data_IF_077454990556
#
_entry.id   IF_077454990556
#
_cell.length_a   1.000
_cell.length_b   1.000
_cell.length_c   1.000
_cell.angle_alpha   90.00
_cell.angle_beta   90.00
_cell.angle_gamma   90.00
#
_symmetry.space_group_name_H-M   'P 1'
#
loop_
_entity.id
_entity.type
_entity.pdbx_description
1 polymer ?
#
# COMPACT_ATOMS: atom_id res chain seq x y z
N UNK A 1 -9.80 10.78 -4.89
CA UNK A 1 -8.77 11.26 -5.66
C UNK A 1 -7.71 10.62 -4.26
N UNK A 2 -6.59 9.20 -5.08
CA UNK A 2 -6.12 8.82 -4.20
C UNK A 2 -5.09 9.05 -4.22
N UNK A 3 -4.45 9.14 -2.80
CA UNK A 3 -3.16 9.79 -2.73
C UNK A 3 -1.67 9.16 -2.83
N UNK A 4 -2.31 7.44 -2.66
CA UNK A 4 -1.34 6.45 -2.89
C UNK A 4 -1.60 6.36 -4.34
N UNK A 5 -0.37 5.35 -4.93
CA UNK A 5 -0.21 5.12 -6.13
C UNK A 5 0.55 3.63 -6.00
N UNK A 6 0.28 2.81 -7.20
CA UNK A 6 1.35 1.53 -7.30
C UNK A 6 2.46 1.91 -7.53
N UNK A 7 3.35 1.48 -6.46
CA UNK A 7 5.11 1.87 -6.26
C UNK A 7 5.35 2.31 -5.61
N UNK A 8 4.42 2.91 -4.62
CA UNK A 8 5.19 3.35 -3.61
C UNK A 8 5.24 2.97 -2.40
N UNK A 9 6.46 3.18 -1.62
CA UNK A 9 6.72 2.39 -0.27
C UNK A 9 6.08 3.11 0.63
N UNK A 10 5.07 2.26 1.62
CA UNK A 10 4.29 2.53 2.54
C UNK A 10 4.21 2.08 3.65
N UNK A 11 4.32 2.46 5.16
CA UNK A 11 4.21 1.88 6.02
C UNK A 11 2.81 1.96 6.62
N UNK A 12 2.23 0.90 7.37
CA UNK A 12 0.99 0.57 8.21
C UNK A 12 0.96 0.82 9.42
N UNK A 13 0.16 1.65 9.81
CA UNK A 13 0.22 2.90 11.27
C UNK A 13 -1.22 2.20 11.70
N UNK A 14 -1.70 1.15 11.30
CA UNK A 14 -3.06 0.57 12.21
C UNK A 14 -3.48 -0.89 12.07
N UNK A 15 -3.40 -0.91 12.70
CA UNK A 15 -4.30 -2.62 12.59
C UNK A 15 -3.04 -3.82 13.45
N UNK A 16 -3.67 -5.16 13.24
CA UNK A 16 -2.03 -6.09 13.17
C UNK A 16 -0.94 -6.19 12.74
N UNK A 17 -0.77 -5.45 11.39
CA UNK A 17 0.35 -4.73 10.79
C UNK A 17 0.86 -3.43 11.35
N UNK A 18 0.74 -3.37 12.24
CA UNK A 18 1.39 -1.67 12.55
C UNK A 18 2.78 -1.83 12.49
N UNK A 19 3.63 -0.95 11.78
CA UNK A 19 4.82 -0.45 12.05
C UNK A 19 5.59 -1.44 10.72
N UNK A 20 4.81 -1.87 9.74
CA UNK A 20 5.25 -2.75 8.67
C UNK A 20 5.46 -1.87 7.99
N UNK A 21 6.18 -1.77 6.87
CA UNK A 21 6.63 -1.45 5.39
C UNK A 21 6.05 -2.56 4.64
N UNK A 22 6.04 -1.88 3.17
CA UNK A 22 6.02 -2.61 1.69
C UNK A 22 5.30 -1.55 0.93
N UNK A 23 6.05 -2.04 -0.39
CA UNK A 23 5.71 -1.48 -1.70
C UNK A 23 4.11 -1.53 -1.97
N UNK A 24 3.31 -0.56 -2.39
CA UNK A 24 2.07 -0.79 -2.90
C UNK A 24 1.93 -1.99 -4.50
N UNK A 25 1.41 -2.83 -4.39
CA UNK A 25 1.36 -3.65 -5.53
C UNK A 25 0.34 -3.00 -6.70
N UNK A 26 -0.69 -3.12 -5.88
CA UNK A 26 -2.41 -2.39 -6.61
C UNK A 26 -3.14 -1.54 -5.73
N UNK A 27 -3.80 -0.55 -6.67
CA UNK A 27 -4.45 -0.04 -6.12
C UNK A 27 -5.98 -0.41 -6.33
N UNK A 28 -6.94 -0.07 -5.45
CA UNK A 28 -8.45 -0.43 -5.46
C UNK A 28 -9.00 0.90 -5.46
N UNK A 29 -9.42 2.04 -6.68
CA UNK A 29 -9.62 3.49 -6.64
C UNK A 29 -11.11 3.48 -6.04
N UNK A 30 -11.85 2.78 -6.15
CA UNK A 30 -13.65 2.96 -6.09
C UNK A 30 -13.35 2.31 -5.01
N UNK A 31 -12.93 1.19 -4.42
CA UNK A 31 -13.08 0.70 -2.79
C UNK A 31 -11.82 1.51 -1.52
N UNK A 32 -11.18 2.35 -1.89
CA UNK A 32 -10.07 3.22 -1.30
C UNK A 32 -9.47 2.34 -0.72
N UNK A 33 -9.03 1.35 -0.76
CA UNK A 33 -7.79 -0.17 -0.59
C UNK A 33 -6.39 -0.26 -1.29
N UNK A 34 -5.86 -0.42 -0.67
CA UNK A 34 -4.76 -0.92 -1.67
C UNK A 34 -3.84 -2.65 -0.96
N UNK A 35 -3.39 -2.80 -1.75
CA UNK A 35 -2.32 -4.25 -1.49
C UNK A 35 -1.67 -4.25 -1.79
N UNK A 36 -0.57 -4.44 -0.56
CA UNK A 36 0.91 -4.28 0.09
C UNK A 36 1.15 -6.09 -0.16
N UNK A 37 2.10 -6.33 -0.70
CA UNK A 37 2.82 -7.59 -0.48
C UNK A 37 3.28 -8.15 0.37
N UNK A 38 3.46 -8.95 1.39
CA UNK A 38 3.41 -9.67 2.36
C UNK A 38 2.71 -8.88 3.80
N UNK A 39 1.69 -8.19 3.57
CA UNK A 39 1.07 -7.49 4.79
C UNK A 39 -0.72 -7.69 4.50
N UNK A 40 -0.73 -7.57 5.83
CA UNK A 40 -2.81 -8.17 5.74
C UNK A 40 -2.25 -9.70 5.30
N UNK A 41 -1.73 -10.64 5.45
CA UNK A 41 -1.51 -11.48 5.11
C UNK A 41 -2.84 -12.91 5.54
N UNK A 42 -3.19 -13.39 5.01
CA UNK A 42 -4.13 -14.34 5.89
C UNK A 42 -3.63 -15.80 4.91
N UNK A 43 -4.18 -17.18 5.87
CA UNK A 43 -4.22 -18.80 5.39
C UNK A 43 -5.01 -18.85 4.62
N UNK A 44 -5.44 -19.83 3.28
CA UNK A 44 -6.31 -19.99 2.60
C UNK A 44 -5.80 -20.92 2.19
N UNK A 45 -6.66 -22.14 3.23
CA UNK A 45 -6.56 -23.83 3.07
C UNK A 45 -7.14 -24.08 1.12
N UNK A 46 -6.23 -24.41 0.33
CA UNK A 46 -7.11 -25.27 -0.91
C UNK A 46 -6.81 -26.68 -1.16
N UNK A 47 -7.81 -26.93 -1.59
CA UNK A 47 -8.37 -28.67 -1.87
C UNK A 47 -7.79 -29.28 -2.88
N UNK A 48 -7.34 -30.22 -2.77
CA UNK A 48 -6.52 -31.07 -4.06
C UNK A 48 -7.01 -30.57 -5.44
N UNK A 49 -6.48 -29.78 -6.20
CA UNK A 49 -6.46 -29.78 -8.02
C UNK A 49 -5.55 -29.78 -8.52
N UNK A 50 -5.68 -29.59 -9.98
CA UNK A 50 -4.52 -30.00 -10.71
C UNK A 50 -3.14 -28.77 -10.57
N UNK A 51 -3.88 -27.77 -10.16
CA UNK A 51 -2.88 -26.48 -9.43
C UNK A 51 -2.22 -27.42 -8.42
N UNK A 52 -2.46 -27.88 -7.66
CA UNK A 52 -2.45 -28.07 -6.27
C UNK A 52 -2.67 -29.66 -5.87
N UNK A 53 -1.74 -30.66 -6.51
CA UNK A 53 -2.55 -31.89 -5.95
C UNK A 53 -2.45 -32.67 -5.04
N UNK A 54 -1.86 -31.83 -4.05
CA UNK A 54 -1.70 -32.61 -2.59
C UNK A 54 -2.67 -31.34 -1.50
N UNK A 55 -3.25 -30.11 -2.35
CA UNK A 55 -3.98 -29.34 -1.88
C UNK A 55 -2.66 -28.70 -0.73
N UNK A 56 -2.80 -27.96 0.17
CA UNK A 56 -2.28 -26.83 1.24
C UNK A 56 -2.85 -25.94 1.09
N UNK A 57 -1.81 -24.84 2.16
CA UNK A 57 -2.33 -24.00 3.04
C UNK A 57 -1.35 -23.02 2.00
N UNK A 58 -1.51 -21.83 1.05
CA UNK A 58 -1.20 -20.46 0.66
C UNK A 58 -1.03 -19.09 1.43
N UNK A 59 -0.65 -18.71 2.09
CA UNK A 59 -0.41 -17.44 2.77
C UNK A 59 -0.87 -16.20 1.50
N UNK A 60 -2.19 -15.65 1.20
CA UNK A 60 -2.44 -14.78 0.24
C UNK A 60 -2.45 -13.33 1.23
N UNK A 61 -1.99 -12.31 0.37
CA UNK A 61 -2.03 -10.49 0.86
C UNK A 61 -3.55 -10.02 0.33
N UNK A 62 -4.26 -9.63 1.44
CA UNK A 62 -5.49 -8.57 1.29
C UNK A 62 -5.57 -7.47 1.09
N UNK A 63 -6.71 -6.97 0.05
CA UNK A 63 -6.53 -5.11 0.54
C UNK A 63 -6.68 -4.48 1.72
N UNK A 64 -6.04 -3.80 1.83
CA UNK A 64 -5.78 -3.22 3.30
C UNK A 64 -6.44 -1.50 2.84
N UNK A 65 -7.60 -0.76 3.82
CA UNK A 65 -7.91 0.42 3.83
C UNK A 65 -6.41 1.30 3.92
N UNK A 66 -7.35 2.34 2.81
CA UNK A 66 -6.20 3.23 2.33
C UNK A 66 -5.83 4.40 3.85
N UNK A 67 -6.56 4.83 4.70
CA UNK A 67 -6.90 5.00 5.85
C UNK A 67 -5.52 4.64 6.80
N UNK A 68 -5.44 3.14 6.50
CA UNK A 68 -4.63 2.40 7.91
C UNK A 68 -3.02 2.53 7.28
N UNK A 69 -2.89 3.51 6.18
CA UNK A 69 -1.11 3.15 5.70
C UNK A 69 -1.07 4.71 5.33
N UNK A 70 0.38 4.98 5.84
CA UNK A 70 1.20 6.37 5.23
C UNK A 70 2.12 6.46 4.59
N UNK A 71 2.38 7.11 3.35
CA UNK A 71 3.48 6.93 2.48
C UNK A 71 4.74 6.91 3.47
N UNK A 72 6.17 6.39 2.88
CA UNK A 72 7.18 6.62 3.26
C UNK A 72 7.79 7.89 2.18
N UNK A 73 8.47 8.95 2.43
CA UNK A 73 8.84 9.70 1.24
C UNK A 73 10.14 9.58 0.95
N UNK A 74 10.46 8.89 -0.21
CA UNK A 74 11.44 8.63 -0.60
C UNK A 74 13.08 9.49 -0.51
N UNK A 75 12.43 10.89 -0.29
CA UNK A 75 13.45 11.96 -0.13
C UNK A 75 14.33 11.71 1.38
N UNK A 76 12.86 12.26 2.19
CA UNK A 76 13.76 11.89 3.87
C UNK A 76 13.31 11.12 4.71
N UNK A 77 12.92 9.97 4.09
CA UNK A 77 12.59 8.26 4.33
C UNK A 77 11.84 8.24 5.42
N UNK A 78 10.87 9.25 5.87
CA UNK A 78 9.86 9.31 6.78
C UNK A 78 8.63 9.08 6.22
N UNK A 79 7.35 8.32 7.22
CA UNK A 79 6.16 8.37 7.00
C UNK A 79 5.51 10.08 6.96
N UNK A 80 4.66 9.93 5.96
CA UNK A 80 4.06 11.42 5.67
C UNK A 80 3.08 11.08 5.18
N UNK A 81 2.50 12.65 5.20
CA UNK A 81 1.01 12.98 4.30
C UNK A 81 1.40 13.45 2.79
N UNK A 82 0.95 13.24 2.21
CA UNK A 82 0.87 12.99 0.78
C UNK A 82 0.02 14.49 0.63
N UNK A 83 0.99 15.74 0.03
CA UNK A 83 -0.41 17.15 0.04
C UNK A 83 0.12 17.01 -1.79
N UNK A 84 -0.73 18.22 -2.44
CA UNK A 84 -0.81 18.28 -3.88
C UNK A 84 -0.26 20.08 -4.19
N UNK A 85 0.50 20.20 -4.80
CA UNK A 85 0.94 21.41 -4.96
C UNK A 85 0.34 21.85 -6.79
N UNK A 86 -0.37 22.68 -7.15
CA UNK A 86 -0.44 23.29 -8.78
C UNK A 86 0.51 23.63 -9.31
N UNK A 87 0.93 23.27 -10.57
CA UNK A 87 2.22 23.50 -11.47
C UNK A 87 1.59 23.83 -12.92
N UNK A 88 1.39 24.94 -13.20
CA UNK A 88 0.64 25.03 -14.61
C UNK A 88 -0.49 24.50 -14.34
N UNK A 89 -1.23 23.76 -15.35
CA UNK A 89 -2.32 22.99 -15.52
C UNK A 89 -2.29 21.38 -15.16
N UNK A 90 -1.30 21.55 -14.87
CA UNK A 90 -0.91 20.38 -13.93
C UNK A 90 -0.86 20.21 -12.14
N UNK A 91 -1.07 18.96 -11.96
CA UNK A 91 -0.70 19.48 -10.31
C UNK A 91 0.39 17.83 -9.33
N UNK A 92 1.19 18.07 -8.55
CA UNK A 92 2.31 17.17 -8.21
C UNK A 92 2.02 17.02 -6.79
N UNK A 93 2.17 15.51 -6.62
CA UNK A 93 2.61 14.98 -5.31
C UNK A 93 3.54 16.00 -4.29
N UNK A 94 3.86 16.12 -2.98
CA UNK A 94 4.62 16.26 -1.98
C UNK A 94 4.85 15.96 -0.99
N UNK A 95 5.36 15.79 -0.45
CA UNK A 95 5.82 15.33 1.19
C UNK A 95 5.27 16.81 1.66
N UNK A 96 4.41 16.32 2.97
CA UNK A 96 4.45 17.18 3.57
C UNK A 96 5.55 17.55 4.87
N UNK A 97 6.24 17.15 5.28
CA UNK A 97 7.32 17.10 6.19
C UNK A 97 8.43 17.88 5.60
N UNK A 98 9.09 17.22 4.06
CA UNK A 98 10.35 18.15 3.55
C UNK A 98 10.04 18.65 2.76
N UNK A 99 8.63 18.82 2.22
CA UNK A 99 8.16 19.82 1.26
C UNK A 99 8.55 19.94 -0.34
N UNK A 100 9.25 18.26 -0.76
CA UNK A 100 9.91 17.71 -1.61
C UNK A 100 8.86 17.15 -2.44
N UNK A 101 8.82 17.22 -3.90
CA UNK A 101 8.26 16.89 -4.76
C UNK A 101 8.12 15.52 -4.86
N UNK A 102 7.22 14.23 -4.98
CA UNK A 102 7.17 12.93 -4.83
C UNK A 102 6.14 12.42 -6.13
#
# INVERSE_FOLDING_TARGET
LMKIRKGDLVKVIYGKDKGREGKVEKVYRKQKKVLIGGINVYKRHFKKSEQLPQGGIIEVSRPLDVAKVMLICPVCKKSTRVGYKKEGKGKFRYCKKCDNKI
#
